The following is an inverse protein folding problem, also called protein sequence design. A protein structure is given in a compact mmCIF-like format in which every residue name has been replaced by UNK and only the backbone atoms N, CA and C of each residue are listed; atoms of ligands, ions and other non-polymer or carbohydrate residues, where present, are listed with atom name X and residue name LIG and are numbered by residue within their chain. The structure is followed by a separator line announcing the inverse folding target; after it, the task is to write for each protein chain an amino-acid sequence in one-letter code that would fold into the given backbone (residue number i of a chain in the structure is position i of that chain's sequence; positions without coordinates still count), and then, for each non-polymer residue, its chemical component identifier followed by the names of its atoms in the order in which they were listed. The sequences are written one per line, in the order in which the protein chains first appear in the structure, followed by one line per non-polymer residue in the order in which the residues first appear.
data_IF_029980676261
#
_entry.id   IF_029980676261
#
_cell.length_a   1.000
_cell.length_b   1.000
_cell.length_c   1.000
_cell.angle_alpha   90.00
_cell.angle_beta   90.00
_cell.angle_gamma   90.00
#
_symmetry.space_group_name_H-M   'P 1'
#
loop_
_entity.id
_entity.type
_entity.pdbx_description
1 polymer ?
#
# COMPACT_ATOMS: atom_id res chain seq x y z
N UNK A 1 -19.90 -14.43 -52.88
CA UNK A 1 -19.62 -13.29 -52.34
C UNK A 1 -19.83 -13.35 -51.04
N UNK A 2 -21.00 -13.68 -50.41
CA UNK A 2 -21.73 -14.19 -49.30
C UNK A 2 -20.47 -14.62 -47.99
N UNK A 3 -19.76 -15.74 -48.39
CA UNK A 3 -19.01 -16.73 -47.63
C UNK A 3 -17.73 -15.56 -47.19
N UNK A 4 -16.93 -14.53 -47.56
CA UNK A 4 -16.38 -13.76 -47.87
C UNK A 4 -16.44 -12.56 -46.64
N UNK A 5 -17.74 -11.89 -46.78
CA UNK A 5 -18.05 -10.99 -45.87
C UNK A 5 -18.52 -11.85 -44.97
N UNK A 6 -19.26 -13.44 -44.61
CA UNK A 6 -19.05 -14.07 -43.00
C UNK A 6 -17.75 -14.04 -42.59
N UNK A 7 -16.70 -14.43 -43.43
CA UNK A 7 -14.93 -14.57 -42.61
C UNK A 7 -14.80 -13.13 -42.04
N UNK A 8 -14.70 -12.07 -42.86
CA UNK A 8 -14.86 -10.98 -42.34
C UNK A 8 -15.34 -10.44 -41.28
N UNK A 9 -16.41 -10.75 -40.98
CA UNK A 9 -17.40 -10.63 -39.60
C UNK A 9 -16.66 -11.51 -38.06
N UNK A 10 -16.58 -12.90 -38.81
CA UNK A 10 -16.10 -13.24 -37.85
C UNK A 10 -14.49 -12.71 -37.20
N UNK A 11 -13.38 -12.10 -38.03
CA UNK A 11 -12.32 -11.82 -37.45
C UNK A 11 -12.18 -10.36 -36.23
N UNK A 12 -13.70 -9.44 -37.06
CA UNK A 12 -14.04 -8.43 -35.81
C UNK A 12 -14.23 -8.55 -34.84
N UNK A 13 -14.71 -9.71 -34.64
CA UNK A 13 -15.19 -10.32 -33.00
C UNK A 13 -14.65 -10.89 -32.02
N UNK A 14 -13.42 -11.27 -32.82
CA UNK A 14 -11.94 -11.76 -31.69
C UNK A 14 -11.63 -10.68 -31.06
N UNK A 15 -11.60 -9.45 -32.17
CA UNK A 15 -10.51 -8.28 -31.46
C UNK A 15 -10.84 -7.38 -30.67
N UNK A 16 -12.16 -7.59 -30.25
CA UNK A 16 -12.85 -7.29 -28.96
C UNK A 16 -11.73 -7.65 -27.83
N UNK A 17 -10.54 -6.98 -27.58
CA UNK A 17 -9.30 -7.04 -26.51
C UNK A 17 -10.29 -6.33 -25.28
N UNK A 18 -11.09 -6.89 -24.15
CA UNK A 18 -11.25 -6.33 -23.14
C UNK A 18 -10.41 -5.92 -22.58
N UNK A 19 -10.50 -3.98 -22.30
CA UNK A 19 -10.00 -3.14 -21.84
C UNK A 19 -9.32 -3.80 -20.55
N UNK A 20 -8.37 -3.87 -20.07
CA UNK A 20 -7.54 -4.52 -18.86
C UNK A 20 -8.21 -3.42 -17.75
N UNK A 21 -8.98 -3.72 -16.52
CA UNK A 21 -9.50 -3.12 -15.59
C UNK A 21 -8.24 -1.87 -15.22
N UNK A 22 -8.78 -0.83 -14.72
CA UNK A 22 -7.77 0.41 -14.67
C UNK A 22 -7.47 -0.09 -13.51
N UNK A 23 -6.05 -0.20 -12.90
CA UNK A 23 -5.90 -0.32 -11.36
C UNK A 23 -6.13 1.11 -10.88
N UNK A 24 -7.56 1.24 -10.12
CA UNK A 24 -7.78 2.45 -9.04
C UNK A 24 -6.59 1.88 -8.36
N UNK A 25 -5.91 3.57 -7.88
CA UNK A 25 -5.16 3.26 -6.71
C UNK A 25 -5.65 4.07 -5.77
N UNK A 26 -6.18 3.42 -4.62
CA UNK A 26 -7.02 3.93 -3.28
C UNK A 26 -5.75 5.28 -3.25
N UNK A 27 -6.69 6.68 -3.10
CA UNK A 27 -5.73 7.75 -3.07
C UNK A 27 -6.16 8.10 -0.87
N UNK A 28 -5.37 7.03 -0.31
CA UNK A 28 -5.48 7.13 1.16
C UNK A 28 -4.28 7.99 1.50
N UNK A 29 -4.23 9.29 1.26
CA UNK A 29 -2.66 10.69 1.73
C UNK A 29 -2.34 9.73 3.49
N UNK A 30 -1.04 9.90 3.07
CA UNK A 30 -0.22 9.49 3.97
C UNK A 30 0.53 8.35 4.29
N UNK A 31 -0.16 6.98 3.67
CA UNK A 31 0.59 5.66 4.22
C UNK A 31 0.95 5.43 3.20
N UNK A 32 0.17 5.17 1.76
CA UNK A 32 0.68 4.40 0.38
C UNK A 32 1.98 5.47 0.10
N UNK A 33 2.81 4.72 -0.79
CA UNK A 33 3.93 5.43 -1.15
C UNK A 33 4.15 4.71 -2.47
N UNK A 34 5.24 5.61 -3.00
CA UNK A 34 6.31 4.59 -4.10
C UNK A 34 7.18 3.57 -3.72
N UNK A 35 7.26 3.86 -2.43
CA UNK A 35 8.59 3.11 -1.63
C UNK A 35 8.00 1.60 -1.13
N UNK A 36 8.78 1.21 0.00
CA UNK A 36 8.18 -0.33 0.06
C UNK A 36 7.90 -0.50 1.91
N UNK A 37 6.19 0.24 2.25
CA UNK A 37 5.33 0.04 3.62
C UNK A 37 5.83 -1.46 3.93
N UNK A 38 5.82 -2.20 5.33
CA UNK A 38 5.39 -4.11 5.76
C UNK A 38 5.13 -3.02 6.89
N UNK A 39 4.94 -4.63 7.63
CA UNK A 39 4.38 -4.88 8.78
C UNK A 39 3.47 -3.85 9.65
N UNK A 40 2.44 -3.72 9.08
CA UNK A 40 1.33 -2.53 10.27
C UNK A 40 0.98 -3.37 11.36
N UNK A 41 1.00 -2.52 11.84
CA UNK A 41 0.65 -2.52 13.16
C UNK A 41 -0.12 -1.07 13.48
N UNK A 42 -1.52 -1.44 14.84
CA UNK A 42 -2.29 -0.62 15.07
C UNK A 42 -1.19 -0.10 17.10
N UNK A 43 -1.69 0.56 17.58
CA UNK A 43 -1.41 0.45 18.93
C UNK A 43 -2.58 0.72 19.18
N UNK A 44 -3.24 -0.18 19.92
CA UNK A 44 -4.67 -0.23 20.89
C UNK A 44 -4.57 0.38 21.79
N UNK A 45 -3.81 1.35 22.53
CA UNK A 45 -3.91 2.85 22.97
C UNK A 45 -4.37 4.21 22.82
N UNK A 46 -3.97 4.31 21.26
CA UNK A 46 -3.83 5.40 20.50
C UNK A 46 -4.99 5.45 19.29
N UNK A 47 -4.69 4.20 18.65
CA UNK A 47 -5.31 4.52 17.74
C UNK A 47 -4.15 4.20 16.64
N UNK A 48 -3.12 4.35 16.58
CA UNK A 48 -2.22 5.41 15.62
C UNK A 48 -1.82 3.97 15.34
N UNK A 49 -1.21 3.89 13.39
CA UNK A 49 -0.59 2.79 12.41
C UNK A 49 1.18 3.15 12.86
N UNK A 50 1.31 2.11 12.98
CA UNK A 50 3.16 1.54 13.11
C UNK A 50 2.76 0.54 11.76
N UNK A 51 4.15 1.08 11.02
CA UNK A 51 5.03 0.56 10.14
C UNK A 51 6.50 0.92 9.24
N UNK A 52 6.71 -0.05 9.48
CA UNK A 52 8.42 -0.05 8.61
C UNK A 52 8.18 0.49 7.28
N UNK A 53 9.27 1.92 7.11
CA UNK A 53 9.09 1.55 5.26
C UNK A 53 10.81 1.71 4.96
N UNK A 54 10.88 1.25 3.79
CA UNK A 54 12.75 1.01 3.29
C UNK A 54 12.30 2.17 2.13
N UNK A 55 13.37 2.18 1.43
CA UNK A 55 13.55 2.96 0.29
C UNK A 55 13.22 1.97 -1.12
N UNK A 56 13.57 2.46 -2.22
CA UNK A 56 13.13 1.36 -3.64
C UNK A 56 13.92 0.63 -4.08
N UNK A 57 14.90 0.34 -3.11
CA UNK A 57 16.32 -0.53 -3.34
C UNK A 57 15.69 -1.58 -2.03
N UNK A 58 14.57 -1.55 -1.02
CA UNK A 58 14.31 -2.37 -0.08
C UNK A 58 15.34 -2.41 0.98
N UNK A 59 16.19 -1.12 1.02
CA UNK A 59 17.29 -0.96 1.92
C UNK A 59 16.84 0.38 2.78
N UNK A 60 17.53 0.58 4.08
CA UNK A 60 17.29 1.13 5.18
C UNK A 60 15.94 1.90 5.78
N UNK A 61 15.20 0.25 5.94
CA UNK A 61 13.94 -0.01 7.12
C UNK A 61 13.89 1.53 8.15
N UNK A 62 13.23 2.05 8.10
CA UNK A 62 12.37 3.10 9.16
C UNK A 62 11.02 2.68 9.92
N UNK A 63 10.79 2.44 11.38
CA UNK A 63 9.99 2.72 12.02
C UNK A 63 8.87 3.97 11.82
N UNK A 64 7.92 4.11 11.48
CA UNK A 64 7.04 5.43 10.74
C UNK A 64 5.84 5.12 11.90
N UNK A 65 5.28 6.13 12.08
CA UNK A 65 4.30 6.36 12.81
C UNK A 65 3.18 7.36 12.20
N UNK A 66 1.64 6.77 11.64
CA UNK A 66 0.59 8.05 11.45
C UNK A 66 0.13 7.91 12.34
N UNK A 67 -0.69 9.11 12.61
CA UNK A 67 -2.01 9.42 13.35
C UNK A 67 -3.46 9.40 12.73
N UNK A 68 -4.62 8.92 13.10
CA UNK A 68 -5.56 8.57 12.45
C UNK A 68 -6.32 10.14 12.98
N UNK A 69 -6.57 10.95 12.10
CA UNK A 69 -6.83 12.71 12.63
C UNK A 69 -8.54 11.92 12.02
N UNK A 70 -9.78 12.31 12.33
CA UNK A 70 -10.85 12.79 11.46
C UNK A 70 -11.26 11.73 10.43
N UNK A 71 -11.05 10.54 10.48
CA UNK A 71 -10.59 9.56 9.57
C UNK A 71 -9.67 9.46 8.34
N UNK A 72 -8.51 10.71 8.65
CA UNK A 72 -7.36 10.65 7.72
C UNK A 72 -5.83 10.34 8.64
N UNK A 73 -5.07 9.77 7.63
CA UNK A 73 -3.90 8.99 8.34
C UNK A 73 -3.06 10.66 8.21
N UNK A 74 -1.97 11.02 9.34
CA UNK A 74 -1.27 12.11 8.66
C UNK A 74 -0.14 11.63 7.91
N UNK A 75 0.75 12.53 7.90
CA UNK A 75 2.30 12.16 6.92
C UNK A 75 2.87 11.01 7.82
N UNK A 76 3.31 10.25 7.43
CA UNK A 76 3.77 9.15 8.91
C UNK A 76 5.57 9.61 8.71
N UNK A 77 5.52 9.80 10.29
CA UNK A 77 6.85 10.54 10.92
C UNK A 77 8.12 8.98 11.44
N UNK A 78 9.21 9.55 11.36
CA UNK A 78 10.10 8.36 11.83
C UNK A 78 9.61 8.76 13.82
N UNK A 79 9.54 7.37 14.66
CA UNK A 79 9.50 7.70 15.90
C UNK A 79 10.54 7.84 16.55
N UNK A 80 10.53 8.60 17.92
CA UNK A 80 11.30 8.98 18.83
C UNK A 80 13.13 7.87 18.70
N UNK A 81 12.55 6.47 18.90
CA UNK A 81 13.64 5.60 18.89
C UNK A 81 14.15 4.99 17.62
N UNK A 82 13.82 5.02 16.54
CA UNK A 82 13.87 4.57 15.28
C UNK A 82 15.37 4.66 14.88
N UNK A 83 15.98 4.18 14.41
CA UNK A 83 17.44 4.36 13.99
C UNK A 83 17.88 3.41 13.04
N UNK A 84 19.11 3.30 12.35
CA UNK A 84 19.64 2.42 11.88
C UNK A 84 19.77 1.27 11.86
N UNK A 85 19.62 0.34 11.44
CA UNK A 85 20.07 -1.29 11.62
C UNK A 85 19.33 -1.55 12.97
N UNK A 86 18.39 -1.39 13.66
CA UNK A 86 17.23 -1.98 15.23
C UNK A 86 16.11 -1.49 14.51
N UNK A 87 15.87 -1.71 13.06
CA UNK A 87 14.67 -1.36 12.95
C UNK A 87 13.90 -2.45 12.64
N UNK A 88 13.03 -3.46 13.03
CA UNK A 88 12.16 -4.43 13.02
C UNK A 88 10.83 -4.02 13.38
N UNK A 89 9.81 -5.55 12.91
CA UNK A 89 8.40 -5.09 12.26
C UNK A 89 7.74 -5.09 13.50
N UNK A 90 6.84 -3.81 13.89
CA UNK A 90 5.92 -3.57 15.28
C UNK A 90 5.08 -4.65 15.58
N UNK A 91 4.78 -4.53 16.86
CA UNK A 91 3.76 -5.19 17.46
C UNK A 91 3.32 -4.85 18.54
N UNK A 92 2.56 -4.81 18.79
CA UNK A 92 1.40 -4.28 20.14
C UNK A 92 1.52 -5.31 21.01
N UNK A 93 1.41 -5.60 22.26
CA UNK A 93 0.76 -6.54 23.40
C UNK A 93 -0.71 -5.65 23.03
N UNK A 94 -1.68 -6.69 23.55
CA UNK A 94 -3.05 -6.59 23.30
C UNK A 94 -3.61 -5.76 24.37
N UNK A 95 -2.68 -5.13 25.59
CA UNK A 95 -2.72 -3.87 26.54
C UNK A 95 -1.96 -2.74 26.24
N UNK A 96 -1.56 -2.92 24.81
CA UNK A 96 -0.58 -1.75 24.38
C UNK A 96 0.85 -1.02 25.03
N UNK A 97 1.10 -2.08 26.19
CA UNK A 97 2.22 -1.61 27.17
C UNK A 97 3.47 -2.03 26.41
N UNK A 98 3.76 -3.07 26.04
CA UNK A 98 4.89 -2.96 24.87
C UNK A 98 5.11 -3.26 23.17
N UNK A 99 5.61 -2.24 23.16
CA UNK A 99 6.12 -2.78 21.60
C UNK A 99 7.35 -3.76 21.05
#
# INVERSE_FOLDING_TARGET
MIMRALALFLLILANAAEAAPTVAHWDLPGISSPMWESHPAIDPLTGDLWFVRSDRKFSGWRILVSHCDKGRWSDPKPWRFARAGLEADPYFTADGRSL
#
